data_IF_382801488025
#
_entry.id   IF_382801488025
#
_cell.length_a   1.000
_cell.length_b   1.000
_cell.length_c   1.000
_cell.angle_alpha   90.00
_cell.angle_beta   90.00
_cell.angle_gamma   90.00
#
_symmetry.space_group_name_H-M   'P 1'
#
loop_
_entity.id
_entity.type
_entity.pdbx_description
1 polymer ?
#
# COMPACT_ATOMS: atom_id res chain seq x y z
N UNK A 1 8.58 -2.98 -0.20
CA UNK A 1 9.17 -2.97 0.78
C UNK A 1 8.51 -3.26 2.24
N UNK A 2 7.92 -2.29 2.26
CA UNK A 2 7.23 -2.47 3.63
C UNK A 2 6.53 -3.61 4.21
N UNK A 3 5.68 -3.86 2.70
CA UNK A 3 5.02 -5.50 2.40
C UNK A 3 6.17 -6.77 2.45
N UNK A 4 7.06 -6.54 1.83
CA UNK A 4 7.68 -7.57 2.03
C UNK A 4 8.92 -7.86 3.11
N UNK A 5 8.88 -6.38 4.28
CA UNK A 5 9.54 -6.86 5.73
C UNK A 5 8.13 -7.48 6.62
N UNK A 6 6.98 -6.81 6.40
CA UNK A 6 6.23 -7.54 7.29
C UNK A 6 6.23 -8.85 6.91
N UNK A 7 6.33 -9.49 5.52
CA UNK A 7 5.89 -10.93 5.52
C UNK A 7 7.39 -11.66 5.87
N UNK A 8 8.23 -10.93 5.90
CA UNK A 8 9.29 -11.40 6.83
C UNK A 8 9.69 -11.78 8.11
N UNK A 9 9.05 -10.65 8.95
CA UNK A 9 8.44 -10.60 9.95
C UNK A 9 7.04 -11.87 10.07
N UNK A 10 6.06 -11.64 9.78
CA UNK A 10 5.52 -12.71 10.03
C UNK A 10 5.79 -14.44 9.40
N UNK A 11 6.58 -14.22 9.01
CA UNK A 11 7.26 -15.86 8.80
C UNK A 11 8.24 -16.24 10.02
N UNK A 12 8.58 -15.41 10.82
CA UNK A 12 9.81 -14.98 11.97
C UNK A 12 8.85 -15.20 13.35
N UNK A 13 7.44 -14.91 13.45
CA UNK A 13 6.49 -15.01 14.43
C UNK A 13 6.64 -16.55 15.07
N UNK A 14 6.65 -16.61 16.50
CA UNK A 14 6.49 -18.03 17.38
C UNK A 14 5.49 -18.65 16.99
N UNK A 15 5.52 -20.18 17.12
CA UNK A 15 4.83 -20.97 16.85
C UNK A 15 3.44 -20.64 17.66
N UNK A 16 2.70 -21.11 17.48
CA UNK A 16 1.45 -20.60 18.24
C UNK A 16 1.04 -19.01 18.39
N UNK A 17 0.87 -17.90 17.99
CA UNK A 17 0.98 -16.81 17.53
C UNK A 17 0.34 -16.72 16.47
N UNK A 18 -0.95 -16.12 16.12
CA UNK A 18 -1.92 -16.10 15.63
C UNK A 18 -1.95 -14.23 15.33
N UNK A 19 -1.40 -13.65 13.87
CA UNK A 19 -1.09 -12.39 13.69
C UNK A 19 -2.61 -12.01 12.17
N UNK A 20 -3.60 -11.38 12.88
CA UNK A 20 -4.50 -11.05 12.01
C UNK A 20 -3.99 -9.64 11.17
N UNK A 21 -3.41 -10.01 9.86
CA UNK A 21 -3.48 -8.64 9.37
C UNK A 21 -4.59 -7.70 8.16
N UNK A 22 -4.80 -6.80 8.55
CA UNK A 22 -6.01 -6.04 8.21
C UNK A 22 -5.38 -4.80 7.44
N UNK A 23 -5.34 -4.72 5.78
CA UNK A 23 -5.33 -3.78 5.10
C UNK A 23 -6.05 -2.83 5.03
N UNK A 24 -5.40 -1.90 5.11
CA UNK A 24 -6.09 -0.18 5.12
C UNK A 24 -6.13 0.28 3.89
N UNK A 25 -6.78 1.11 2.80
CA UNK A 25 -6.56 2.29 1.63
C UNK A 25 -5.84 3.19 2.28
N UNK A 26 -5.20 4.35 1.91
CA UNK A 26 -4.90 5.46 2.51
C UNK A 26 -4.01 6.20 1.21
N UNK A 27 -4.77 7.32 1.27
CA UNK A 27 -4.68 8.33 -0.14
C UNK A 27 -3.98 9.26 0.11
N UNK A 28 -2.10 8.98 -0.17
CA UNK A 28 -1.60 9.86 0.00
C UNK A 28 -1.49 11.54 -0.20
N UNK A 29 -1.87 11.28 -1.52
CA UNK A 29 -1.73 12.39 -2.34
C UNK A 29 -3.15 12.90 -3.29
N UNK A 30 -4.12 12.82 -2.62
CA UNK A 30 -5.71 12.81 -2.76
C UNK A 30 -5.65 14.27 -3.28
N UNK A 31 -4.92 15.35 -3.61
CA UNK A 31 -4.33 16.30 -4.98
C UNK A 31 -4.35 16.05 -6.27
N UNK A 32 -3.62 15.33 -6.41
CA UNK A 32 -3.00 14.78 -7.44
C UNK A 32 -4.43 14.10 -8.70
N UNK A 33 -4.44 15.43 -9.72
CA UNK A 33 -5.32 15.31 -10.78
C UNK A 33 -5.17 13.54 -11.21
N UNK A 34 -6.36 13.09 -11.83
CA UNK A 34 -6.91 12.24 -12.60
C UNK A 34 -5.58 11.95 -13.60
N UNK A 35 -5.06 13.31 -14.62
CA UNK A 35 -3.67 12.96 -15.37
C UNK A 35 -2.73 12.79 -14.48
N UNK A 36 -2.81 12.49 -12.99
CA UNK A 36 -1.50 12.73 -12.77
C UNK A 36 -0.53 13.93 -12.42
N UNK A 37 0.52 13.52 -11.57
CA UNK A 37 1.39 15.36 -11.24
C UNK A 37 2.82 14.71 -11.98
N UNK A 38 3.15 15.25 -13.00
CA UNK A 38 4.62 15.36 -13.72
C UNK A 38 5.86 15.38 -11.94
N UNK A 39 6.94 14.97 -12.10
CA UNK A 39 7.63 15.24 -11.18
C UNK A 39 7.67 16.14 -11.15
N UNK A 40 8.40 17.09 -11.83
CA UNK A 40 8.79 18.30 -11.76
C UNK A 40 8.05 19.33 -11.23
N UNK A 41 6.52 19.14 -11.63
CA UNK A 41 5.80 19.79 -10.33
C UNK A 41 5.69 19.89 -8.76
N UNK A 42 6.60 18.29 -8.72
CA UNK A 42 6.61 18.11 -6.98
C UNK A 42 7.11 19.01 -6.36
N UNK A 43 7.35 18.99 -5.05
CA UNK A 43 7.72 20.30 -3.99
C UNK A 43 9.34 19.56 -3.82
N UNK A 44 10.18 19.39 -4.88
CA UNK A 44 11.39 18.69 -4.30
C UNK A 44 12.58 19.52 -5.58
N UNK A 45 13.26 19.86 -5.44
CA UNK A 45 14.68 20.07 -6.02
C UNK A 45 14.49 18.81 -6.96
N UNK A 46 14.87 18.99 -8.35
CA UNK A 46 15.77 17.66 -9.11
C UNK A 46 16.79 16.54 -8.19
N UNK A 47 17.17 17.06 -7.60
CA UNK A 47 18.50 16.59 -7.16
C UNK A 47 18.14 16.15 -5.81
N UNK A 48 16.91 16.74 -4.55
CA UNK A 48 16.36 16.06 -3.92
C UNK A 48 15.73 14.84 -4.12
N UNK A 49 14.85 14.61 -5.45
CA UNK A 49 14.19 13.82 -5.94
C UNK A 49 14.45 12.26 -5.79
N UNK A 50 15.76 12.76 -7.06
CA UNK A 50 16.80 11.79 -7.31
C UNK A 50 17.48 11.06 -6.16
N UNK A 51 17.54 12.04 -5.23
CA UNK A 51 18.22 11.18 -3.92
C UNK A 51 17.37 10.41 -3.31
N UNK A 52 16.12 11.00 -3.04
CA UNK A 52 14.88 9.70 -2.73
C UNK A 52 14.84 8.90 -3.68
N UNK A 53 14.42 8.75 -4.52
CA UNK A 53 14.58 7.88 -6.04
C UNK A 53 15.67 6.61 -5.55
N UNK A 54 16.73 7.36 -5.44
CA UNK A 54 18.34 6.22 -5.03
C UNK A 54 18.11 5.81 -3.57
N UNK A 55 17.79 6.13 -2.68
CA UNK A 55 17.69 5.46 -1.76
C UNK A 55 16.56 4.35 -1.33
N UNK A 56 15.47 4.82 -2.29
CA UNK A 56 14.08 3.51 -2.39
C UNK A 56 15.21 2.55 -3.19
N UNK A 57 15.44 2.75 -4.31
CA UNK A 57 16.07 1.67 -5.11
C UNK A 57 17.01 0.40 -4.20
N UNK A 58 17.99 1.08 -3.09
CA UNK A 58 18.85 0.74 -2.36
C UNK A 58 18.27 -0.10 -1.22
N UNK A 59 17.17 0.58 -0.52
CA UNK A 59 16.21 -0.40 -0.10
C UNK A 59 15.45 -1.44 -0.69
N UNK A 60 14.92 -0.87 -1.57
CA UNK A 60 14.33 -2.27 -2.61
C UNK A 60 15.15 -3.49 -2.79
N UNK A 61 16.24 -3.04 -3.22
CA UNK A 61 17.15 -4.52 -3.62
C UNK A 61 17.71 -4.80 -1.84
N UNK A 62 17.68 -4.51 -1.18
CA UNK A 62 17.90 -5.08 -0.09
C UNK A 62 16.78 -6.12 0.30
N UNK A 63 15.67 -6.07 0.12
CA UNK A 63 14.55 -6.94 -0.14
C UNK A 63 14.10 -7.79 -1.50
N UNK A 64 15.36 -7.58 -2.14
CA UNK A 64 15.15 -8.23 -3.76
C UNK A 64 14.26 -7.53 -4.53
N UNK A 65 13.47 -6.33 -4.39
CA UNK A 65 12.48 -6.01 -4.93
C UNK A 65 13.34 -4.86 -6.14
N UNK A 66 13.12 -4.73 -7.50
CA UNK A 66 12.98 -3.71 -8.18
C UNK A 66 12.29 -2.47 -8.31
N UNK A 67 13.24 -1.21 -8.35
CA UNK A 67 12.37 -0.03 -8.71
C UNK A 67 12.45 1.16 -10.00
N UNK A 68 11.45 0.71 -10.86
CA UNK A 68 11.73 1.33 -12.04
C UNK A 68 11.66 3.01 -12.15
N UNK A 69 11.32 3.53 -13.18
CA UNK A 69 11.76 5.00 -13.38
C UNK A 69 10.04 5.28 -13.60
N UNK A 70 9.83 6.48 -12.80
CA UNK A 70 8.40 7.04 -13.44
C UNK A 70 8.26 8.28 -13.12
N UNK A 71 7.67 8.71 -14.37
CA UNK A 71 7.58 10.19 -14.88
C UNK A 71 7.10 10.86 -14.65
N UNK A 72 5.79 10.69 -13.52
CA UNK A 72 5.08 11.37 -13.03
C UNK A 72 4.36 10.29 -11.32
N UNK A 73 4.00 11.21 -10.85
CA UNK A 73 2.57 10.19 -9.49
C UNK A 73 1.48 10.38 -10.19
N UNK A 74 0.70 8.91 -10.05
CA UNK A 74 -0.38 8.99 -10.69
C UNK A 74 -1.52 9.05 -9.64
N UNK A 75 -2.48 9.64 -9.99
CA UNK A 75 -3.81 9.77 -9.40
C UNK A 75 -4.15 8.08 -9.00
N UNK A 76 -3.58 7.71 -7.58
CA UNK A 76 -4.36 6.35 -7.31
C UNK A 76 -5.51 5.84 -6.79
N UNK A 77 -6.42 6.60 -6.69
CA UNK A 77 -7.63 6.80 -6.35
C UNK A 77 -8.43 5.35 -6.48
N UNK A 78 -8.61 5.31 -8.05
CA UNK A 78 -9.49 4.41 -8.16
C UNK A 78 -8.43 2.95 -8.04
N UNK A 79 -7.41 2.83 -8.20
CA UNK A 79 -6.49 1.61 -7.51
C UNK A 79 -6.49 1.37 -6.08
N UNK A 80 -6.91 2.11 -5.39
CA UNK A 80 -6.98 2.22 -4.02
C UNK A 80 -8.64 1.55 -3.84
N UNK A 81 -9.88 2.02 -4.51
CA UNK A 81 -11.08 1.57 -4.72
C UNK A 81 -10.92 -0.13 -5.11
N UNK A 82 -10.10 -0.17 -6.20
CA UNK A 82 -9.89 -1.65 -6.54
C UNK A 82 -9.46 -2.23 -5.89
N UNK A 83 -8.42 -2.15 -4.71
CA UNK A 83 -8.02 -2.92 -3.86
C UNK A 83 -8.57 -3.07 -2.32
N UNK A 84 -9.67 -1.89 -2.58
CA UNK A 84 -10.85 -2.73 -1.10
C UNK A 84 -12.45 -3.23 -1.57
N UNK A 85 -12.21 -2.67 -3.47
CA UNK A 85 -13.12 -4.33 -3.45
C UNK A 85 -12.77 -5.80 -3.70
N UNK A 86 -11.20 -5.43 -4.24
CA UNK A 86 -10.69 -6.98 -4.27
C UNK A 86 -10.72 -7.80 -2.79
N UNK A 87 -10.03 -7.37 -1.83
CA UNK A 87 -10.09 -7.03 -0.31
C UNK A 87 -11.88 -7.89 0.30
N UNK A 88 -12.22 -7.17 -0.47
CA UNK A 88 -14.36 -7.35 0.13
C UNK A 88 -15.15 -8.27 -0.56
N UNK A 89 -14.84 -8.53 -2.21
CA UNK A 89 -15.94 -9.13 -2.48
C UNK A 89 -14.93 -10.38 -3.17
N UNK A 90 -13.51 -10.31 -3.63
CA UNK A 90 -13.01 -11.29 -3.79
C UNK A 90 -11.65 -11.68 -3.13
N UNK A 91 -11.64 -11.64 -1.72
CA UNK A 91 -10.52 -12.27 -0.75
C UNK A 91 -9.45 -12.57 -1.01
N UNK A 92 -10.04 -13.70 -1.76
CA UNK A 92 -9.09 -14.95 -2.00
C UNK A 92 -8.15 -14.57 -3.09
N UNK A 93 -8.48 -13.93 -3.61
CA UNK A 93 -7.11 -13.30 -4.76
C UNK A 93 -7.25 -12.12 -4.33
N UNK A 94 -7.26 -11.28 -3.52
CA UNK A 94 -6.93 -9.66 -2.94
C UNK A 94 -5.45 -10.08 -2.41
N UNK A 95 -4.67 -10.95 -2.12
CA UNK A 95 -2.72 -10.50 -1.66
C UNK A 95 -2.09 -10.99 -3.56
N UNK A 96 -2.52 -11.65 -4.29
CA UNK A 96 -1.96 -11.36 -5.62
C UNK A 96 -2.30 -10.35 -6.31
N UNK A 97 -3.31 -9.84 -6.15
CA UNK A 97 -4.01 -8.14 -6.80
C UNK A 97 -3.03 -7.11 -6.55
N UNK A 98 -3.20 -7.50 -5.13
CA UNK A 98 -2.18 -6.58 -4.43
C UNK A 98 -0.87 -6.07 -4.20
N UNK A 99 -0.17 -7.04 -5.00
CA UNK A 99 1.32 -7.34 -5.22
C UNK A 99 1.03 -6.74 -6.53
N UNK A 100 0.48 -7.41 -7.23
CA UNK A 100 0.37 -6.66 -8.70
C UNK A 100 0.70 -5.49 -9.03
N UNK A 101 -0.58 -4.79 -8.31
CA UNK A 101 -0.20 -3.41 -7.94
C UNK A 101 0.87 -2.72 -7.95
N UNK A 102 1.32 -3.21 -6.71
CA UNK A 102 2.43 -2.57 -6.02
C UNK A 102 4.13 -2.75 -7.42
N UNK A 103 3.91 -4.22 -8.10
CA UNK A 103 4.87 -4.53 -9.00
C UNK A 103 4.49 -3.48 -10.05
N UNK A 104 3.14 -3.15 -10.98
CA UNK A 104 3.06 -2.49 -11.62
C UNK A 104 3.61 -1.14 -11.49
N UNK A 105 3.32 -0.55 -10.46
CA UNK A 105 3.71 1.01 -9.96
C UNK A 105 5.17 1.05 -9.71
N UNK A 106 5.84 0.14 -9.12
CA UNK A 106 6.90 0.60 -8.61
C UNK A 106 8.26 -0.21 -9.48
N UNK A 107 8.11 -0.93 -10.02
CA UNK A 107 8.57 -2.12 -10.86
C UNK A 107 8.68 -1.46 -12.13
N UNK A 108 7.60 -1.47 -12.83
CA UNK A 108 6.99 -1.78 -13.68
C UNK A 108 7.27 0.32 -14.48
N UNK A 109 6.36 0.75 -13.32
CA UNK A 109 6.30 2.22 -13.99
C UNK A 109 5.05 2.63 -14.47
N UNK A 110 4.32 1.28 -14.54
CA UNK A 110 2.87 1.83 -14.69
C UNK A 110 1.90 2.78 -14.38
N UNK A 111 0.99 3.50 -15.24
CA UNK A 111 -0.11 4.29 -14.75
C UNK A 111 -0.74 3.96 -13.96
N UNK A 112 -1.17 3.79 -12.66
CA UNK A 112 -1.92 3.20 -11.70
C UNK A 112 -3.37 4.42 -11.78
N UNK A 113 -3.33 5.73 -12.30
CA UNK A 113 -4.41 6.44 -12.79
C UNK A 113 -4.68 6.01 -13.99
N UNK A 114 -4.34 5.47 -14.73
CA UNK A 114 -5.16 4.72 -15.84
C UNK A 114 -6.23 4.07 -16.31
N UNK A 115 -7.60 3.88 -15.88
CA UNK A 115 -7.91 3.11 -15.59
C UNK A 115 -8.08 1.62 -16.43
N UNK A 116 -7.65 1.65 -17.52
CA UNK A 116 -7.45 0.30 -17.99
C UNK A 116 -6.11 -0.24 -17.99
N UNK A 117 -5.33 0.03 -17.32
CA UNK A 117 -3.64 -0.20 -16.57
C UNK A 117 -4.74 -1.37 -15.07
N UNK A 118 -5.36 -0.57 -14.29
CA UNK A 118 -6.09 -1.04 -13.36
C UNK A 118 -6.27 -2.40 -13.39
N UNK A 119 -7.61 -2.33 -14.55
CA UNK A 119 -8.28 -3.69 -15.30
C UNK A 119 -7.36 -4.58 -15.85
N UNK A 120 -6.40 -4.44 -16.62
CA UNK A 120 -5.48 -5.55 -16.65
C UNK A 120 -4.61 -6.05 -15.66
N UNK A 121 -4.34 -5.24 -14.79
CA UNK A 121 -3.62 -5.72 -13.55
C UNK A 121 -4.23 -6.66 -12.44
N UNK A 122 -5.70 -6.06 -12.90
CA UNK A 122 -6.87 -6.85 -11.96
C UNK A 122 -6.85 -8.42 -12.63
N UNK A 123 -7.43 -8.54 -14.21
CA UNK A 123 -7.62 -9.55 -15.18
C UNK A 123 -6.31 -10.23 -14.55
N UNK A 124 -4.83 -10.10 -14.56
CA UNK A 124 -3.88 -10.79 -14.51
C UNK A 124 -3.83 -11.51 -13.34
N UNK A 125 -4.53 -10.39 -12.50
CA UNK A 125 -4.55 -11.12 -11.15
C UNK A 125 -5.59 -12.28 -10.67
N UNK A 126 -6.54 -12.45 -12.16
CA UNK A 126 -7.99 -13.36 -11.88
C UNK A 126 -9.37 -13.26 -11.13
N UNK A 127 -9.28 -11.58 -11.09
CA UNK A 127 -10.47 -10.91 -10.57
C UNK A 127 -11.31 -10.62 -11.87
N UNK A 128 -12.74 -10.42 -11.29
CA UNK A 128 -14.04 -10.23 -11.80
C UNK A 128 -13.65 -8.72 -12.38
N UNK A 129 -12.90 -8.61 -13.59
CA UNK A 129 -12.86 -7.26 -13.82
C UNK A 129 -14.23 -6.73 -14.27
N UNK A 130 -15.33 -6.94 -14.98
CA UNK A 130 -16.42 -6.38 -15.16
C UNK A 130 -17.56 -5.82 -14.14
N UNK A 131 -17.24 -7.17 -12.81
CA UNK A 131 -18.02 -6.43 -11.69
C UNK A 131 -17.14 -5.66 -10.71
N UNK A 132 -16.14 -5.56 -10.26
CA UNK A 132 -15.34 -4.72 -10.13
C UNK A 132 -15.68 -3.14 -10.74
N UNK A 133 -15.41 -2.92 -11.92
CA UNK A 133 -15.34 -1.77 -12.65
C UNK A 133 -17.11 -1.19 -12.39
N UNK A 134 -18.00 -2.36 -12.98
CA UNK A 134 -18.96 -1.80 -12.41
C UNK A 134 -19.31 -1.41 -11.02
N UNK A 135 -18.64 -1.94 -10.00
CA UNK A 135 -18.67 -1.30 -8.72
C UNK A 135 -18.17 0.07 -8.27
N UNK A 136 -17.10 -0.18 -9.06
CA UNK A 136 -16.15 1.41 -9.04
C UNK A 136 -16.75 2.21 -9.63
N UNK A 137 -17.68 2.70 -10.53
CA UNK A 137 -18.24 3.35 -11.80
C UNK A 137 -19.47 3.51 -10.94
N UNK A 138 -20.05 3.28 -10.11
CA UNK A 138 -21.08 3.11 -9.04
C UNK A 138 -20.81 3.88 -7.57
N UNK A 139 -19.69 4.66 -7.32
CA UNK A 139 -19.14 4.66 -6.18
C UNK A 139 -19.03 3.92 -4.78
N UNK A 140 -19.16 2.82 -5.32
CA UNK A 140 -19.30 1.98 -4.08
C UNK A 140 -18.51 2.01 -3.17
N UNK A 141 -17.07 2.17 -3.45
CA UNK A 141 -16.11 1.98 -2.25
C UNK A 141 -15.41 3.75 -2.02
N UNK A 142 -15.84 4.88 -2.77
CA UNK A 142 -15.52 5.39 -2.37
C UNK A 142 -15.08 6.67 -0.87
N UNK A 143 -16.66 5.88 -0.46
CA UNK A 143 -16.78 6.24 0.98
C UNK A 143 -15.55 5.62 2.08
N UNK A 144 -15.49 4.56 1.22
CA UNK A 144 -14.08 3.71 2.28
C UNK A 144 -12.91 4.30 2.21
N UNK A 145 -12.68 5.06 0.91
CA UNK A 145 -11.19 5.35 1.02
C UNK A 145 -11.16 6.68 1.76
N UNK A 146 -12.04 7.62 1.86
CA UNK A 146 -12.27 8.55 2.38
C UNK A 146 -12.31 8.72 3.72
N UNK A 147 -13.36 8.10 4.16
CA UNK A 147 -13.52 7.70 5.64
C UNK A 147 -11.99 7.13 6.39
N UNK A 148 -11.07 5.92 5.86
CA UNK A 148 -10.23 5.63 5.98
C UNK A 148 -8.87 6.33 5.68
N UNK A 149 -8.44 7.23 4.97
CA UNK A 149 -7.83 8.66 4.53
C UNK A 149 -8.15 9.33 5.87
N UNK A 150 -9.32 9.68 6.24
CA UNK A 150 -9.51 10.52 6.70
C UNK A 150 -9.21 10.38 8.74
N UNK A 151 -9.41 9.12 9.01
CA UNK A 151 -9.35 8.54 10.29
C UNK A 151 -7.79 8.25 10.11
N UNK A 152 -7.00 8.32 9.49
CA UNK A 152 -5.58 7.98 9.48
C UNK A 152 -5.02 9.13 9.56
N UNK A 153 -5.46 10.32 9.01
CA UNK A 153 -4.88 11.84 9.17
C UNK A 153 -5.41 12.23 10.79
N UNK A 154 -6.61 12.48 11.41
CA UNK A 154 -6.88 11.92 12.48
C UNK A 154 -5.77 11.34 13.75
N UNK A 155 -5.35 10.73 13.27
CA UNK A 155 -4.50 9.63 14.28
C UNK A 155 -3.07 10.08 13.65
N UNK A 156 -2.61 11.13 13.31
CA UNK A 156 -1.00 11.79 12.89
C UNK A 156 -0.24 11.02 11.49
N UNK A 157 -0.99 10.57 11.16
CA UNK A 157 -0.42 9.37 10.02
C UNK A 157 -0.71 9.93 9.07
N UNK A 158 0.84 10.63 8.43
CA UNK A 158 1.01 11.24 7.44
C UNK A 158 1.41 10.43 5.93
N UNK A 159 1.92 9.40 6.19
CA UNK A 159 2.99 8.25 5.02
C UNK A 159 2.45 6.74 5.32
N UNK A 160 2.71 6.09 4.45
CA UNK A 160 2.93 4.63 4.28
C UNK A 160 4.25 3.97 4.09
N UNK A 161 4.55 2.78 4.05
CA UNK A 161 4.13 1.91 5.14
C UNK A 161 3.36 2.47 6.86
N UNK A 162 2.36 2.38 7.15
CA UNK A 162 2.43 2.50 8.84
C UNK A 162 1.47 1.02 9.39
N UNK A 163 1.98 0.44 10.45
CA UNK A 163 1.12 -0.52 10.45
C UNK A 163 0.90 -0.15 12.22
N UNK A 164 -0.15 -0.18 12.27
CA UNK A 164 -1.32 -0.36 13.73
C UNK A 164 -1.11 -0.99 14.63
N UNK A 165 -0.61 -1.55 15.90
CA UNK A 165 -0.55 -2.40 16.17
C UNK A 165 -2.15 -2.67 17.37
N UNK A 166 -2.91 -3.39 17.24
CA UNK A 166 -3.93 -3.41 18.18
C UNK A 166 -4.87 -2.44 18.71
N UNK A 167 -4.42 -1.28 17.56
CA UNK A 167 -4.85 0.39 17.85
C UNK A 167 -4.06 0.85 18.79
N UNK A 168 -3.16 0.42 19.49
CA UNK A 168 -2.30 1.03 20.58
C UNK A 168 -1.46 1.83 20.01
N UNK A 169 -0.54 1.35 19.46
CA UNK A 169 1.09 2.31 19.08
C UNK A 169 0.91 1.64 17.34
N UNK A 170 1.75 2.20 16.71
CA UNK A 170 2.13 2.32 15.35
C UNK A 170 3.26 2.71 15.32
N UNK A 171 3.93 1.34 14.40
CA UNK A 171 5.40 1.88 13.61
C UNK A 171 5.04 2.63 12.42
N UNK A 172 6.23 3.57 12.04
CA UNK A 172 5.74 4.41 10.97
C UNK A 172 6.80 4.21 9.86
N UNK A 173 6.87 4.06 8.40
CA UNK A 173 7.86 3.79 7.39
C UNK A 173 8.32 2.29 7.49
N UNK A 174 8.95 1.95 6.05
CA UNK A 174 9.68 0.70 6.19
C UNK A 174 10.61 0.27 7.18
N UNK A 175 10.24 0.04 8.17
CA UNK A 175 11.37 -0.27 9.28
C UNK A 175 11.40 -1.64 9.19
N UNK A 176 12.53 -1.79 9.67
CA UNK A 176 13.75 -3.13 9.90
C UNK A 176 12.60 -4.30 10.24
N UNK A 177 12.66 -5.63 9.75
CA UNK A 177 11.87 -6.93 9.75
C UNK A 177 12.26 -6.84 11.56
N UNK A 178 13.70 -6.33 12.22
CA UNK A 178 13.31 -6.30 13.27
C UNK A 178 12.77 -5.44 14.18
N UNK A 179 12.46 -4.43 13.85
CA UNK A 179 11.49 -3.85 14.32
C UNK A 179 10.17 -3.89 14.34
N UNK A 180 9.60 -4.93 13.40
CA UNK A 180 8.15 -5.45 13.29
C UNK A 180 8.16 -6.26 14.23
N UNK A 181 9.30 -7.03 14.26
CA UNK A 181 9.28 -8.24 15.63
C UNK A 181 8.95 -8.14 16.63
N UNK A 182 10.18 -6.91 17.22
CA UNK A 182 9.68 -6.00 18.09
C UNK A 182 8.39 -5.59 18.50
N UNK A 183 7.73 -5.19 17.76
CA UNK A 183 6.26 -4.43 17.63
C UNK A 183 5.61 -5.58 18.21
N UNK A 184 5.31 -6.49 17.34
CA UNK A 184 4.44 -7.79 17.28
C UNK A 184 4.66 -8.38 19.01
N UNK A 185 5.98 -8.47 19.21
CA UNK A 185 6.23 -8.94 21.16
C UNK A 185 5.51 -7.96 21.78
N UNK A 186 5.72 -6.74 21.68
CA UNK A 186 5.15 -5.51 22.89
C UNK A 186 3.43 -6.06 22.64
N UNK A 187 2.87 -6.16 21.20
CA UNK A 187 1.21 -6.12 21.14
C UNK A 187 1.19 -7.15 21.82
N UNK A 188 2.19 -8.59 21.89
CA UNK A 188 1.96 -10.05 23.02
C UNK A 188 1.38 -9.90 24.35
N UNK A 189 2.39 -8.67 24.44
CA UNK A 189 2.65 -8.80 26.27
C UNK A 189 1.19 -8.28 26.99
N UNK A 190 0.91 -6.89 25.60
CA UNK A 190 -0.48 -6.34 26.22
C UNK A 190 -1.78 -7.13 26.03
N UNK A 191 -1.58 -8.10 25.10
CA UNK A 191 -3.16 -9.11 25.61
C UNK A 191 -2.82 -10.19 26.33
N UNK A 192 -2.10 -10.49 27.20
CA UNK A 192 -1.45 -10.96 28.35
C UNK A 192 -2.38 -10.75 29.59
N UNK A 193 -2.04 -9.18 29.91
CA UNK A 193 -2.63 -8.50 30.40
C UNK A 193 -4.21 -8.29 30.88
N UNK A 194 -4.97 -8.89 29.65
CA UNK A 194 -6.15 -8.51 30.10
C UNK A 194 -6.77 -9.47 30.15
#
# INVERSE_FOLDING_TARGET
MGWARLESALGRVPEGVDVEVRWRPYEIHAEVQPEGMPVEDLPYSPEQWAQMQEALRQSAAEEGLEVGKRPKVSNTHRALMAGEYARVEEAERFPAFHEALFKGYFAEGRDLGDPAVVEDIARSAGLDVGRMTKALDGGEYEGAITATTDTARQLGITGTPTFVFDKRFAVVGAQPVEALLQAIDEALKHTEEE
#
